data_IF_916005462803
#
_entry.id   IF_916005462803
#
_cell.length_a   1.000
_cell.length_b   1.000
_cell.length_c   1.000
_cell.angle_alpha   90.00
_cell.angle_beta   90.00
_cell.angle_gamma   90.00
#
_symmetry.space_group_name_H-M   'P 1'
#
loop_
_entity.id
_entity.type
_entity.pdbx_description
1 polymer ?
#
# COMPACT_ATOMS: atom_id res chain seq x y z
N UNK A 1 8.10 -2.58 -7.85
CA UNK A 1 6.81 -2.66 -8.26
C UNK A 1 5.83 -2.69 -9.21
N UNK A 2 6.00 -2.74 -10.75
CA UNK A 2 5.29 -3.02 -11.84
C UNK A 2 5.16 -4.10 -11.79
N UNK A 3 5.72 -4.94 -11.21
CA UNK A 3 5.62 -6.59 -10.73
C UNK A 3 4.57 -7.15 -9.87
N UNK A 4 4.82 -6.42 -8.65
CA UNK A 4 3.49 -6.60 -7.49
C UNK A 4 2.31 -5.92 -8.16
N UNK A 5 2.21 -4.75 -9.11
CA UNK A 5 0.77 -4.16 -9.80
C UNK A 5 0.44 -5.37 -10.82
N UNK A 6 0.84 -5.74 -11.50
CA UNK A 6 0.88 -6.94 -12.45
C UNK A 6 -0.10 -7.76 -11.86
N UNK A 7 0.71 -8.69 -10.56
CA UNK A 7 0.28 -9.62 -9.90
C UNK A 7 -1.33 -9.10 -8.79
N UNK A 8 -1.22 -8.15 -8.74
CA UNK A 8 -2.67 -7.41 -7.82
C UNK A 8 -3.88 -7.39 -9.17
N UNK A 9 -3.45 -6.98 -10.30
CA UNK A 9 -4.36 -7.01 -11.26
C UNK A 9 -4.78 -8.23 -11.54
N UNK A 10 -4.06 -9.30 -11.49
CA UNK A 10 -4.22 -10.15 -11.67
C UNK A 10 -4.89 -11.42 -10.84
N UNK A 11 -4.64 -10.84 -9.75
CA UNK A 11 -4.83 -12.25 -8.58
C UNK A 11 -6.23 -11.47 -8.25
N UNK A 12 -6.00 -10.27 -7.50
CA UNK A 12 -6.89 -9.36 -6.34
C UNK A 12 -8.48 -9.11 -7.09
N UNK A 13 -9.01 -9.70 -6.23
CA UNK A 13 -10.76 -9.49 -6.52
C UNK A 13 -10.89 -7.72 -6.54
N UNK A 14 -12.14 -7.69 -7.41
CA UNK A 14 -12.46 -6.32 -7.32
C UNK A 14 -12.74 -5.68 -5.71
N UNK A 15 -12.88 -6.44 -5.31
CA UNK A 15 -13.28 -6.42 -3.97
C UNK A 15 -12.24 -6.36 -2.77
N UNK A 16 -11.38 -6.97 -2.84
CA UNK A 16 -9.99 -6.79 -2.66
C UNK A 16 -9.65 -5.20 -2.42
N UNK A 17 -8.87 -5.41 -0.83
CA UNK A 17 -7.67 -4.15 -0.34
C UNK A 17 -6.87 -4.79 0.00
N UNK A 18 -6.10 -3.16 -0.98
CA UNK A 18 -4.54 -3.79 -0.90
C UNK A 18 -4.27 -2.62 -0.05
N UNK A 19 -3.26 -2.60 1.11
CA UNK A 19 -2.47 -1.88 1.63
C UNK A 19 -1.51 -1.70 2.25
N UNK A 20 -0.27 -0.83 2.21
CA UNK A 20 1.16 -0.93 2.20
C UNK A 20 1.59 0.25 3.47
N UNK A 21 2.69 -0.13 3.92
CA UNK A 21 3.71 1.01 5.01
C UNK A 21 4.41 1.77 3.90
N UNK A 22 4.01 2.91 4.00
CA UNK A 22 5.13 4.15 3.27
C UNK A 22 6.14 4.91 3.39
N UNK A 23 6.64 4.11 4.25
CA UNK A 23 7.80 4.75 4.71
C UNK A 23 8.45 5.73 3.91
N UNK A 24 8.77 7.07 4.89
CA UNK A 24 9.51 8.15 4.20
C UNK A 24 9.67 9.07 2.98
N UNK A 25 10.43 8.45 1.68
CA UNK A 25 10.28 8.68 0.48
C UNK A 25 9.11 7.93 -0.46
N UNK A 26 9.24 6.60 0.22
CA UNK A 26 9.17 5.26 -0.78
C UNK A 26 7.13 6.09 -1.07
N UNK A 27 6.63 6.94 -0.54
CA UNK A 27 5.22 7.07 -0.63
C UNK A 27 5.24 7.60 -2.10
N UNK A 28 6.14 8.66 -2.40
CA UNK A 28 6.37 8.86 -3.50
C UNK A 28 5.83 7.91 -5.13
N UNK A 29 6.90 7.04 -4.71
CA UNK A 29 7.12 5.87 -5.71
C UNK A 29 5.84 5.35 -5.68
N UNK A 30 4.71 5.11 -4.33
CA UNK A 30 3.79 3.96 -4.80
C UNK A 30 2.20 5.29 -4.93
N UNK A 31 2.86 6.40 -5.01
CA UNK A 31 1.80 7.31 -5.84
C UNK A 31 1.75 6.93 -6.84
N UNK A 32 2.78 6.81 -7.57
CA UNK A 32 3.10 6.80 -9.55
C UNK A 32 2.27 5.85 -9.64
N UNK A 33 1.89 4.62 -8.77
CA UNK A 33 0.88 3.47 -8.93
C UNK A 33 -0.30 3.59 -9.04
N UNK A 34 -0.92 4.62 -8.04
CA UNK A 34 -2.13 5.02 -7.63
C UNK A 34 -2.66 4.64 -6.01
N UNK A 35 -1.26 4.31 -5.25
CA UNK A 35 -1.99 4.28 -4.06
C UNK A 35 -1.59 5.86 -3.73
N UNK A 36 -3.17 5.87 -2.33
CA UNK A 36 -3.25 7.12 -2.01
C UNK A 36 -2.92 7.26 -0.47
N UNK A 37 -2.93 7.92 0.34
CA UNK A 37 -3.12 7.98 1.53
C UNK A 37 -4.30 7.44 2.51
N UNK A 38 -4.55 7.20 3.71
CA UNK A 38 -5.44 6.21 4.02
C UNK A 38 -5.89 6.60 5.42
N UNK A 39 -5.11 7.77 6.11
CA UNK A 39 -4.80 8.62 7.11
C UNK A 39 -6.04 9.84 6.81
N UNK A 40 -6.78 11.00 7.77
CA UNK A 40 -6.74 10.38 9.38
C UNK A 40 -7.56 8.75 9.72
N UNK A 41 -8.62 8.47 8.57
CA UNK A 41 -9.71 7.68 8.47
C UNK A 41 -8.35 6.13 8.92
N UNK A 42 -7.63 5.56 8.43
CA UNK A 42 -6.67 4.52 8.77
C UNK A 42 -5.22 4.77 8.66
N UNK A 43 -4.70 4.18 10.04
CA UNK A 43 -3.19 4.23 9.93
C UNK A 43 -2.36 3.00 10.18
N UNK A 44 -1.49 2.85 9.64
CA UNK A 44 -0.69 2.31 9.84
C UNK A 44 -0.07 2.08 11.84
N UNK A 45 0.08 0.57 12.05
CA UNK A 45 0.39 0.75 13.59
C UNK A 45 1.51 -0.89 13.13
N UNK A 46 2.59 -0.28 14.45
CA UNK A 46 3.64 -1.72 14.51
C UNK A 46 3.42 -1.66 16.35
N UNK A 47 3.57 -3.37 16.15
CA UNK A 47 3.80 -3.54 17.71
C UNK A 47 5.43 -3.99 17.99
N UNK A 48 5.96 -3.77 18.66
CA UNK A 48 7.33 -4.17 18.49
C UNK A 48 7.71 -4.36 20.93
N UNK A 49 7.66 -5.58 20.62
CA UNK A 49 8.53 -6.18 22.05
C UNK A 49 10.12 -6.09 22.13
N UNK A 50 10.94 -5.28 23.12
CA UNK A 50 11.96 -5.31 22.90
C UNK A 50 12.48 -5.93 24.06
#
# INVERSE_FOLDING_TARGET
>A
MAEIMKYIEANVPESGYVSLIADGQAQDLYAQFGFIHTAPRSVGMAYSRL
#
